data_IF_762210792023
#
_entry.id   IF_762210792023
#
_cell.length_a   1.000
_cell.length_b   1.000
_cell.length_c   1.000
_cell.angle_alpha   90.00
_cell.angle_beta   90.00
_cell.angle_gamma   90.00
#
_symmetry.space_group_name_H-M   'P 1'
#
loop_
_entity.id
_entity.type
_entity.pdbx_description
1 polymer ?
#
# COMPACT_ATOMS: atom_id res chain seq x y z
N UNK A 1 -29.97 -47.13 36.73
CA UNK A 1 -29.29 -46.59 37.64
C UNK A 1 -27.78 -46.47 36.79
N UNK A 2 -27.02 -45.64 36.83
CA UNK A 2 -27.72 -43.96 37.19
C UNK A 2 -26.91 -43.21 35.39
N UNK A 3 -26.66 -42.08 35.57
CA UNK A 3 -26.82 -40.75 34.64
C UNK A 3 -25.40 -40.12 34.74
N UNK A 4 -25.23 -39.50 33.26
CA UNK A 4 -24.41 -38.46 33.24
C UNK A 4 -23.08 -38.79 32.91
N UNK A 5 -22.69 -37.68 31.89
CA UNK A 5 -22.32 -36.39 31.51
C UNK A 5 -21.51 -35.91 29.95
N UNK A 6 -22.22 -35.21 29.52
CA UNK A 6 -20.69 -35.14 27.89
C UNK A 6 -19.69 -34.53 28.06
N UNK A 7 -18.92 -34.08 27.59
CA UNK A 7 -17.86 -33.72 27.03
C UNK A 7 -18.01 -33.58 25.36
N UNK A 8 -18.35 -32.64 24.98
CA UNK A 8 -18.03 -31.64 23.69
C UNK A 8 -16.32 -31.16 23.41
N UNK A 9 -16.34 -31.68 21.87
CA UNK A 9 -15.30 -31.57 21.33
C UNK A 9 -15.48 -30.13 20.95
N UNK A 10 -14.66 -29.29 20.97
CA UNK A 10 -13.69 -28.25 21.02
C UNK A 10 -13.86 -28.14 19.28
N UNK A 11 -15.05 -26.72 19.12
CA UNK A 11 -13.97 -26.15 17.84
C UNK A 11 -13.06 -25.50 18.00
N UNK A 12 -12.57 -25.87 16.84
CA UNK A 12 -10.96 -25.40 17.18
C UNK A 12 -11.31 -23.51 16.53
N UNK A 13 -11.20 -22.86 17.36
CA UNK A 13 -11.13 -21.52 17.76
C UNK A 13 -9.65 -20.26 17.39
N UNK A 14 -9.44 -19.89 16.67
CA UNK A 14 -8.45 -18.59 16.82
C UNK A 14 -7.34 -19.17 16.68
N UNK A 15 -6.86 -18.90 14.79
CA UNK A 15 -5.13 -18.92 14.43
C UNK A 15 -5.18 -17.28 15.26
N UNK A 16 -4.20 -17.54 16.00
CA UNK A 16 -3.40 -15.94 16.82
C UNK A 16 -3.55 -14.64 16.20
N UNK A 17 -4.23 -13.70 16.82
CA UNK A 17 -4.13 -12.31 16.93
C UNK A 17 -2.69 -12.53 17.94
N UNK A 18 -1.37 -12.01 16.96
CA UNK A 18 -0.23 -11.38 17.13
C UNK A 18 0.73 -11.31 16.41
N UNK A 19 -0.01 -10.61 14.69
CA UNK A 19 1.25 -10.54 14.11
C UNK A 19 0.96 -9.12 13.45
N UNK A 20 1.22 -8.02 14.41
CA UNK A 20 1.30 -6.76 14.11
C UNK A 20 3.27 -6.70 14.25
N UNK A 21 3.54 -6.82 13.27
CA UNK A 21 4.34 -5.90 12.00
C UNK A 21 3.95 -5.50 10.90
N UNK A 22 2.97 -4.68 9.64
CA UNK A 22 2.80 -4.28 8.66
C UNK A 22 3.73 -3.48 8.31
N UNK A 23 3.80 -3.75 7.11
CA UNK A 23 4.76 -2.89 5.96
C UNK A 23 4.87 -1.65 6.30
N UNK A 24 3.97 -1.20 7.05
CA UNK A 24 3.42 0.51 7.56
C UNK A 24 4.28 0.69 8.77
N UNK A 25 4.68 -0.30 9.97
CA UNK A 25 5.36 0.11 11.10
C UNK A 25 6.82 0.00 11.24
N UNK A 26 6.94 0.18 9.86
CA UNK A 26 9.03 0.28 10.14
C UNK A 26 9.29 0.34 8.36
N UNK A 27 8.81 1.75 8.54
CA UNK A 27 9.04 2.66 7.28
C UNK A 27 10.97 3.67 7.51
N UNK A 28 11.63 3.59 6.92
CA UNK A 28 13.43 3.87 7.25
C UNK A 28 13.84 5.16 5.84
N UNK A 29 13.83 6.80 6.65
CA UNK A 29 14.41 7.12 5.58
C UNK A 29 15.54 6.98 4.92
N UNK A 30 15.08 7.13 3.73
CA UNK A 30 16.20 7.34 2.64
C UNK A 30 17.25 8.47 2.72
N UNK A 31 18.76 7.72 2.85
CA UNK A 31 19.97 8.95 2.90
C UNK A 31 19.82 9.46 1.50
N UNK A 32 19.62 10.82 1.39
CA UNK A 32 19.83 12.15 -0.09
C UNK A 32 18.23 11.65 -0.76
N UNK A 33 16.93 11.46 -0.24
CA UNK A 33 15.60 11.44 -0.60
C UNK A 33 14.52 11.77 0.59
N UNK A 34 15.00 12.97 0.21
CA UNK A 34 14.20 13.41 1.51
C UNK A 34 12.84 13.37 1.21
N UNK A 35 12.00 13.16 2.23
CA UNK A 35 10.61 12.77 3.02
C UNK A 35 10.04 11.38 1.90
N UNK A 36 10.85 10.78 1.39
CA UNK A 36 10.88 9.25 1.21
C UNK A 36 11.51 8.53 2.49
N UNK A 37 10.31 7.29 2.35
CA UNK A 37 10.67 6.50 3.10
C UNK A 37 10.58 5.32 2.56
N UNK A 38 11.41 4.20 2.58
CA UNK A 38 11.04 2.73 2.29
C UNK A 38 10.94 1.52 3.50
N UNK A 39 9.79 0.59 3.41
CA UNK A 39 9.55 -0.64 4.04
C UNK A 39 11.31 -1.63 4.45
N UNK A 40 10.97 -1.46 5.29
CA UNK A 40 12.18 -2.29 6.23
C UNK A 40 12.16 -3.58 5.65
N UNK A 41 11.18 -4.18 5.08
CA UNK A 41 11.16 -5.61 4.75
C UNK A 41 10.16 -5.53 3.09
N UNK A 42 10.39 -6.59 2.12
CA UNK A 42 9.73 -6.82 1.07
C UNK A 42 8.34 -7.21 1.98
N UNK A 43 7.06 -7.45 0.95
CA UNK A 43 5.72 -7.30 1.48
C UNK A 43 5.71 -8.91 1.80
N UNK A 44 5.52 -8.98 2.60
CA UNK A 44 5.43 -10.59 3.29
C UNK A 44 3.76 -11.41 2.96
N UNK A 45 3.72 -12.84 2.81
CA UNK A 45 2.22 -13.14 2.26
C UNK A 45 1.43 -12.87 3.60
N UNK A 46 1.51 -12.72 4.48
CA UNK A 46 0.98 -12.77 6.04
C UNK A 46 0.30 -11.26 5.67
N UNK A 47 1.12 -10.70 5.28
CA UNK A 47 0.75 -9.28 4.88
C UNK A 47 -0.20 -9.06 3.70
N UNK A 48 -0.12 -9.49 2.53
CA UNK A 48 -0.46 -9.94 0.97
C UNK A 48 -2.17 -10.13 1.61
N UNK A 49 -2.05 -11.27 2.49
CA UNK A 49 -3.24 -12.27 2.51
C UNK A 49 -4.49 -10.75 3.44
N UNK A 50 -3.71 -9.83 4.08
CA UNK A 50 -5.08 -8.95 4.59
C UNK A 50 -5.41 -7.93 3.78
N UNK A 51 -4.13 -7.70 2.59
CA UNK A 51 -5.03 -7.41 1.04
C UNK A 51 -5.98 -8.02 0.56
N UNK A 52 -5.51 -9.03 0.13
CA UNK A 52 -6.41 -9.65 -0.40
C UNK A 52 -8.28 -9.87 0.09
N UNK A 53 -7.91 -10.24 1.61
CA UNK A 53 -9.13 -10.34 2.41
C UNK A 53 -9.61 -9.07 2.62
N UNK A 54 -9.21 -7.76 2.66
CA UNK A 54 -10.12 -6.78 2.60
C UNK A 54 -10.69 -6.23 1.49
N UNK A 55 -10.18 -6.42 0.43
CA UNK A 55 -10.59 -6.18 -1.08
C UNK A 55 -11.49 -7.12 -1.84
N UNK A 56 -10.82 -8.27 -1.18
CA UNK A 56 -11.79 -9.21 -2.66
C UNK A 56 -10.22 -9.48 -3.72
N UNK A 57 -8.94 -8.78 -3.46
CA UNK A 57 -7.94 -8.91 -4.81
C UNK A 57 -7.52 -10.58 -4.71
N UNK A 58 -7.67 -10.54 -6.45
CA UNK A 58 -6.89 -12.04 -6.43
C UNK A 58 -5.58 -12.73 -5.86
N UNK A 59 -5.76 -13.73 -5.26
CA UNK A 59 -4.93 -14.42 -4.61
C UNK A 59 -3.58 -14.89 -5.14
N UNK A 60 -2.31 -15.08 -5.21
CA UNK A 60 -1.33 -15.11 -6.05
C UNK A 60 -1.62 -16.92 -6.06
N UNK A 61 -1.11 -16.73 -7.10
CA UNK A 61 -1.77 -18.74 -8.09
C UNK A 61 -1.10 -20.05 -7.27
N UNK A 62 0.40 -19.66 -6.09
CA UNK A 62 0.72 -20.57 -5.45
C UNK A 62 -0.06 -20.81 -4.09
N UNK A 63 -0.87 -20.05 -3.72
CA UNK A 63 -1.85 -20.22 -3.02
C UNK A 63 -2.75 -20.88 -3.08
N UNK A 64 -2.83 -22.13 -2.76
CA UNK A 64 -3.82 -23.40 -2.63
C UNK A 64 -5.67 -23.02 -1.66
N UNK A 65 -6.32 -22.70 -2.39
CA UNK A 65 -7.53 -22.50 -1.78
C UNK A 65 -7.73 -20.76 -1.17
N UNK A 66 -6.75 -20.25 -1.91
CA UNK A 66 -6.56 -18.39 -1.62
C UNK A 66 -5.73 -19.01 -0.11
N UNK A 67 -5.06 -19.54 0.14
CA UNK A 67 -3.85 -19.54 1.74
C UNK A 67 -2.56 -19.63 0.98
N UNK A 68 -1.49 -18.71 1.55
CA UNK A 68 -0.22 -18.64 1.50
C UNK A 68 -0.15 -20.26 2.25
N UNK A 69 1.30 -20.86 1.85
CA UNK A 69 1.59 -22.11 2.33
C UNK A 69 1.81 -21.88 3.65
N UNK A 70 1.68 -22.82 4.48
CA UNK A 70 1.52 -22.77 6.02
C UNK A 70 3.33 -23.27 6.33
N UNK A 71 3.53 -22.07 6.93
CA UNK A 71 4.97 -21.64 7.59
C UNK A 71 5.30 -20.54 6.63
N UNK A 72 5.02 -19.97 5.74
CA UNK A 72 5.57 -18.87 4.83
C UNK A 72 5.10 -17.81 4.98
N UNK A 73 4.33 -17.37 6.52
CA UNK A 73 3.51 -16.13 6.75
C UNK A 73 4.61 -15.21 6.45
N UNK A 74 6.25 -15.05 6.60
CA UNK A 74 6.94 -14.17 7.07
C UNK A 74 7.98 -14.13 5.63
N UNK A 75 7.61 -14.63 4.76
CA UNK A 75 8.26 -14.97 3.46
C UNK A 75 8.31 -13.95 2.56
N UNK A 76 8.68 -13.50 1.38
CA UNK A 76 8.00 -12.47 0.39
C UNK A 76 6.91 -13.14 -0.25
N UNK A 77 5.86 -12.20 -0.24
CA UNK A 77 4.99 -12.50 -1.44
C UNK A 77 5.82 -12.13 -2.83
N UNK A 78 5.54 -13.72 -3.54
CA UNK A 78 5.62 -13.79 -5.19
C UNK A 78 4.50 -13.69 -6.05
N UNK A 79 4.61 -14.13 -7.69
CA UNK A 79 3.41 -14.46 -7.73
C UNK A 79 2.68 -13.38 -8.40
N UNK A 80 3.05 -11.77 -8.14
CA UNK A 80 2.35 -10.57 -8.01
C UNK A 80 2.81 -10.04 -9.35
N UNK A 81 1.79 -9.51 -10.16
CA UNK A 81 2.33 -8.47 -10.67
C UNK A 81 2.78 -6.94 -11.02
N UNK A 82 2.96 -6.36 -11.44
CA UNK A 82 3.55 -4.94 -11.20
C UNK A 82 2.22 -4.22 -10.75
N UNK A 83 1.24 -3.95 -11.48
CA UNK A 83 -0.47 -3.59 -10.98
C UNK A 83 -1.20 -4.18 -9.45
N UNK A 84 -0.38 -5.86 -9.93
CA UNK A 84 -1.40 -6.12 -8.12
C UNK A 84 -0.40 -5.07 -7.10
N UNK A 85 1.43 -5.26 -7.24
CA UNK A 85 1.58 -4.30 -6.48
C UNK A 85 1.53 -2.72 -5.65
N UNK A 86 0.93 -2.75 -7.20
CA UNK A 86 0.03 -1.10 -7.08
C UNK A 86 -0.95 -0.69 -6.32
N UNK A 87 -1.72 -1.82 -6.59
CA UNK A 87 -3.47 -2.06 -6.19
C UNK A 87 -2.80 -2.15 -4.53
N UNK A 88 -1.46 -2.91 -4.01
CA UNK A 88 -1.73 -2.67 -2.60
C UNK A 88 -0.88 -1.36 -2.27
N UNK A 89 -0.29 -0.85 -2.71
CA UNK A 89 0.10 0.46 -1.93
C UNK A 89 -1.49 1.17 -2.48
N UNK A 90 -2.14 1.77 -3.14
CA UNK A 90 -3.47 2.11 -3.25
C UNK A 90 -3.81 1.58 -1.99
N UNK A 91 -4.09 0.74 -1.80
CA UNK A 91 -4.89 0.21 -0.29
C UNK A 91 -3.99 -0.03 0.81
N UNK A 92 -3.11 0.23 1.27
CA UNK A 92 -2.20 0.95 2.13
C UNK A 92 -2.60 2.61 2.42
N UNK A 93 -2.45 3.70 1.20
CA UNK A 93 -2.76 5.45 1.43
C UNK A 93 -3.95 5.05 1.92
N UNK A 94 -4.97 4.13 1.37
CA UNK A 94 -6.52 4.65 2.03
C UNK A 94 -5.96 4.13 3.72
N UNK A 95 -5.65 3.63 4.11
CA UNK A 95 -5.43 3.35 5.69
C UNK A 95 -4.58 3.85 6.27
N UNK A 96 -3.18 5.22 5.33
CA UNK A 96 -2.74 5.69 6.02
C UNK A 96 -2.55 7.06 5.05
N UNK A 97 -3.49 8.38 6.01
CA UNK A 97 -3.26 9.52 5.18
C UNK A 97 -2.20 10.23 5.35
N UNK A 98 -1.35 9.96 5.93
CA UNK A 98 0.07 10.99 6.43
C UNK A 98 0.57 10.19 5.14
N UNK A 99 0.87 8.81 4.40
CA UNK A 99 1.49 8.86 3.42
C UNK A 99 0.96 8.45 2.09
N UNK A 100 1.96 8.95 0.62
CA UNK A 100 1.21 8.63 -0.34
C UNK A 100 2.25 7.32 -0.67
N UNK A 101 1.97 6.24 -0.97
CA UNK A 101 2.40 4.85 -1.20
C UNK A 101 2.39 4.88 -2.46
N UNK A 102 3.77 3.97 -3.13
CA UNK A 102 4.01 3.63 -4.05
C UNK A 102 5.02 2.14 -3.88
N UNK A 103 5.29 1.76 -5.14
CA UNK A 103 6.98 1.32 -5.84
C UNK A 103 7.71 2.04 -5.84
N UNK A 104 9.42 1.93 -4.97
CA UNK A 104 10.44 2.72 -5.04
C UNK A 104 10.93 3.02 -7.07
N UNK A 105 11.50 4.11 -7.14
CA UNK A 105 12.17 3.95 -8.43
C UNK A 105 13.40 2.78 -8.23
N UNK A 106 13.98 2.63 -9.37
CA UNK A 106 15.73 2.04 -9.17
C UNK A 106 16.55 3.03 -8.58
N UNK A 107 16.52 4.44 -8.34
CA UNK A 107 17.39 5.22 -7.59
C UNK A 107 17.12 5.07 -6.41
N UNK A 108 15.80 5.44 -5.76
CA UNK A 108 15.47 5.32 -4.17
C UNK A 108 15.74 3.85 -3.87
N UNK A 109 15.27 2.90 -4.70
CA UNK A 109 16.08 1.22 -4.58
C UNK A 109 17.26 1.56 -4.05
N UNK A 110 17.96 1.72 -5.11
CA UNK A 110 19.80 1.81 -4.53
C UNK A 110 20.15 3.00 -3.68
N UNK A 111 19.60 3.93 -3.63
CA UNK A 111 20.28 4.82 -2.28
C UNK A 111 19.71 4.14 -1.23
N UNK A 112 18.61 3.28 -0.83
CA UNK A 112 18.03 2.45 0.83
C UNK A 112 19.07 1.29 0.64
N UNK A 113 19.50 0.83 -0.23
CA UNK A 113 20.52 -0.50 -0.19
C UNK A 113 22.08 -0.02 0.21
N UNK A 114 22.04 1.18 -0.42
CA UNK A 114 23.52 1.24 -0.43
C UNK A 114 24.55 0.61 -1.27
N UNK A 115 25.99 0.56 -0.52
CA UNK A 115 26.96 -0.22 -1.27
C UNK A 115 26.64 -2.02 -0.78
N UNK A 116 26.62 -3.12 -1.65
CA UNK A 116 26.77 -4.56 -1.31
C UNK A 116 27.52 -4.74 -0.23
N UNK A 117 27.78 -5.36 0.45
CA UNK A 117 29.09 -5.87 1.01
C UNK A 117 29.36 -7.32 0.61
N UNK A 118 30.46 -7.38 0.54
CA UNK A 118 31.53 -8.42 0.00
C UNK A 118 31.22 -9.50 0.63
N UNK A 119 31.06 -9.81 1.72
CA UNK A 119 30.87 -10.84 2.46
C UNK A 119 29.29 -11.33 3.15
N UNK A 120 28.53 -10.72 2.14
CA UNK A 120 27.31 -10.14 2.67
C UNK A 120 26.50 -11.94 2.76
N UNK A 121 26.19 -12.29 3.90
CA UNK A 121 25.47 -13.53 3.56
C UNK A 121 24.01 -13.11 2.86
N UNK A 122 23.32 -14.03 1.76
CA UNK A 122 21.92 -13.26 1.68
C UNK A 122 21.27 -15.33 1.07
N UNK A 123 20.04 -14.67 0.66
CA UNK A 123 19.58 -15.93 -0.72
C UNK A 123 19.44 -16.08 -1.39
N UNK A 124 20.54 -16.57 -2.13
CA UNK A 124 20.81 -16.66 -3.84
C UNK A 124 20.45 -18.25 -4.34
N UNK A 125 20.75 -18.07 -5.31
CA UNK A 125 20.75 -19.74 -5.92
C UNK A 125 21.89 -20.64 -5.33
N UNK A 126 23.12 -20.04 -4.96
CA UNK A 126 23.78 -20.64 -4.43
C UNK A 126 23.50 -21.50 -2.80
N UNK A 127 23.02 -20.73 -2.19
CA UNK A 127 22.02 -20.95 -0.70
C UNK A 127 20.78 -22.40 -1.18
N UNK A 128 20.17 -22.02 -2.31
CA UNK A 128 19.27 -23.07 -2.56
C UNK A 128 19.82 -24.42 -3.14
N UNK A 129 21.13 -24.58 -3.74
CA UNK A 129 21.51 -25.47 -4.36
C UNK A 129 22.51 -25.88 -3.00
N UNK A 130 22.69 -25.27 -2.10
CA UNK A 130 23.92 -25.99 -1.01
C UNK A 130 23.01 -26.82 -0.03
N UNK A 131 21.31 -26.21 -0.33
CA UNK A 131 20.18 -27.10 0.58
C UNK A 131 20.26 -28.24 -0.33
N UNK A 132 20.16 -28.57 -1.40
CA UNK A 132 19.79 -29.87 -1.60
C UNK A 132 20.67 -30.88 -1.90
N UNK A 133 21.98 -30.24 -2.64
CA UNK A 133 23.18 -31.24 -2.63
C UNK A 133 23.90 -31.68 -1.06
N UNK A 134 23.22 -30.87 0.05
CA UNK A 134 23.56 -31.65 1.81
C UNK A 134 22.37 -32.59 1.41
N UNK A 135 21.36 -32.54 1.31
CA UNK A 135 20.14 -32.85 1.95
C UNK A 135 20.02 -34.07 0.88
N UNK A 136 20.01 -34.07 -0.09
CA UNK A 136 19.69 -35.61 -1.08
C UNK A 136 20.04 -35.04 -2.54
N UNK A 137 21.78 -35.31 -2.81
CA UNK A 137 22.19 -35.07 -3.51
C UNK A 137 22.29 -36.04 -5.01
N UNK A 138 21.94 -37.18 -4.38
CA UNK A 138 21.41 -38.43 -5.49
C UNK A 138 20.29 -38.36 -5.45
N UNK A 139 19.36 -37.10 -5.46
CA UNK A 139 18.19 -37.06 -5.92
C UNK A 139 17.78 -37.07 -7.66
N UNK A 140 16.65 -38.05 -7.94
CA UNK A 140 16.44 -38.06 -9.39
C UNK A 140 15.73 -36.51 -9.75
N UNK A 141 16.63 -35.99 -10.70
CA UNK A 141 15.57 -34.76 -11.38
C UNK A 141 15.48 -35.14 -12.81
N UNK A 142 14.03 -34.64 -13.12
CA UNK A 142 13.29 -34.88 -14.68
C UNK A 142 13.12 -33.43 -15.06
N UNK A 143 14.29 -33.42 -16.62
CA UNK A 143 14.33 -32.33 -17.10
C UNK A 143 12.45 -32.32 -17.96
N UNK A 144 12.04 -30.96 -17.48
CA UNK A 144 10.64 -31.33 -18.53
C UNK A 144 10.00 -30.38 -19.02
N UNK A 145 11.29 -29.38 -19.72
CA UNK A 145 11.35 -28.14 -20.77
C UNK A 145 10.89 -29.28 -21.98
N UNK A 146 9.66 -28.42 -22.87
CA UNK A 146 9.42 -28.86 -24.29
C UNK A 146 10.20 -29.05 -25.13
N UNK A 147 11.20 -28.27 -24.89
CA UNK A 147 12.31 -27.74 -26.02
C UNK A 147 13.38 -28.20 -25.78
N UNK A 148 13.69 -29.00 -24.75
CA UNK A 148 14.79 -29.90 -24.18
C UNK A 148 14.58 -31.19 -24.87
N UNK A 149 16.11 -31.50 -25.38
CA UNK A 149 16.88 -32.54 -26.08
C UNK A 149 16.66 -34.17 -24.56
N UNK A 150 16.77 -33.56 -23.55
CA UNK A 150 16.85 -34.36 -22.14
C UNK A 150 15.30 -34.53 -21.93
N UNK A 151 13.98 -33.69 -22.30
CA UNK A 151 12.66 -34.03 -21.57
C UNK A 151 12.54 -35.38 -21.55
N UNK A 152 11.82 -35.87 -20.25
CA UNK A 152 11.44 -36.71 -19.74
C UNK A 152 12.49 -37.91 -19.14
N UNK A 153 14.05 -37.64 -19.38
CA UNK A 153 14.85 -38.51 -19.07
C UNK A 153 15.05 -37.85 -17.45
N UNK A 154 15.51 -38.35 -16.81
CA UNK A 154 16.17 -38.27 -14.92
C UNK A 154 17.39 -38.82 -14.91
N UNK A 155 18.12 -37.80 -13.72
CA UNK A 155 19.64 -37.93 -13.86
C UNK A 155 19.81 -37.50 -12.17
N UNK A 156 20.60 -38.33 -11.32
CA UNK A 156 20.92 -37.46 -10.21
C UNK A 156 21.63 -36.14 -10.04
N UNK A 157 20.51 -35.14 -8.95
CA UNK A 157 21.19 -34.48 -8.48
C UNK A 157 22.31 -33.50 -8.70
N UNK A 158 23.19 -34.18 -8.02
CA UNK A 158 24.92 -34.24 -8.38
C UNK A 158 25.68 -34.64 -9.78
N UNK A 159 24.78 -34.83 -11.00
CA UNK A 159 25.40 -34.69 -11.90
C UNK A 159 24.87 -33.74 -13.24
N UNK A 160 23.72 -32.86 -12.11
CA UNK A 160 22.60 -31.64 -13.08
C UNK A 160 24.10 -30.54 -12.67
N UNK A 161 24.11 -30.32 -11.20
CA UNK A 161 24.57 -29.39 -10.56
C UNK A 161 25.78 -29.47 -10.08
N UNK A 162 26.90 -28.40 -9.67
CA UNK A 162 27.64 -28.17 -8.90
C UNK A 162 28.18 -27.20 -8.40
N UNK A 163 28.63 -27.07 -7.36
CA UNK A 163 29.02 -25.71 -6.40
C UNK A 163 30.34 -25.44 -6.55
N UNK A 164 30.97 -24.64 -6.73
CA UNK A 164 32.77 -24.01 -6.53
C UNK A 164 32.61 -23.76 -5.44
N UNK A 165 33.86 -23.94 -5.01
CA UNK A 165 34.56 -24.27 -3.74
C UNK A 165 34.51 -22.80 -2.53
N UNK A 166 33.93 -21.77 -3.26
CA UNK A 166 33.64 -20.73 -2.85
C UNK A 166 31.91 -20.88 -2.49
N UNK A 167 31.27 -21.29 -2.55
CA UNK A 167 29.78 -21.64 -2.10
C UNK A 167 29.13 -21.16 -3.00
N UNK A 168 29.92 -19.97 -4.04
CA UNK A 168 28.78 -18.81 -4.60
C UNK A 168 28.49 -19.24 -5.99
N UNK A 169 28.91 -19.89 -6.76
CA UNK A 169 29.44 -19.86 -7.92
C UNK A 169 28.70 -21.44 -8.16
N UNK A 170 27.29 -21.47 -8.76
CA UNK A 170 26.84 -22.67 -10.05
C UNK A 170 26.75 -22.97 -10.61
N UNK A 171 27.28 -24.14 -11.16
CA UNK A 171 27.49 -24.80 -12.83
C UNK A 171 25.88 -25.51 -12.75
N UNK A 172 25.79 -25.82 -14.02
CA UNK A 172 24.46 -26.13 -14.23
C UNK A 172 23.14 -25.84 -13.98
N UNK A 173 23.26 -24.69 -13.24
CA UNK A 173 22.18 -23.82 -12.60
C UNK A 173 21.12 -23.37 -14.25
N UNK A 174 21.16 -22.74 -15.05
CA UNK A 174 20.92 -22.79 -16.04
C UNK A 174 21.36 -22.91 -17.39
N UNK A 175 21.25 -23.27 -18.42
CA UNK A 175 21.32 -23.30 -19.97
C UNK A 175 20.19 -22.96 -21.01
N UNK A 176 19.69 -21.78 -21.62
CA UNK A 176 18.97 -21.58 -22.45
C UNK A 176 18.80 -21.76 -23.57
N UNK A 177 20.51 -22.54 -24.22
CA UNK A 177 20.73 -22.61 -25.35
C UNK A 177 19.81 -24.30 -25.92
N UNK A 178 20.38 -24.82 -24.55
CA UNK A 178 19.28 -26.59 -25.10
C UNK A 178 18.25 -26.78 -23.95
N UNK A 179 17.74 -25.75 -23.40
CA UNK A 179 16.74 -26.09 -22.30
C UNK A 179 17.07 -26.61 -21.08
N UNK A 180 18.59 -26.79 -20.92
CA UNK A 180 18.97 -27.83 -19.89
C UNK A 180 19.41 -27.14 -18.57
N UNK A 181 20.14 -28.07 -17.41
CA UNK A 181 20.72 -27.08 -16.36
C UNK A 181 18.76 -27.37 -15.28
N UNK A 182 19.08 -27.14 -13.60
CA UNK A 182 18.16 -27.20 -13.13
C UNK A 182 16.84 -26.68 -12.81
N UNK A 183 16.91 -25.58 -13.54
CA UNK A 183 15.63 -24.37 -13.86
C UNK A 183 14.82 -25.32 -14.51
N UNK A 184 14.86 -25.85 -15.10
CA UNK A 184 14.52 -26.70 -16.14
C UNK A 184 13.58 -28.39 -15.83
N UNK A 185 14.37 -28.76 -14.97
CA UNK A 185 13.65 -30.01 -13.84
C UNK A 185 12.39 -29.78 -13.26
N UNK A 186 11.35 -30.59 -12.73
CA UNK A 186 10.44 -31.28 -12.77
C UNK A 186 10.80 -30.48 -10.77
N UNK A 187 11.78 -30.62 -9.91
CA UNK A 187 12.29 -30.08 -8.57
C UNK A 187 12.14 -28.75 -8.75
N UNK A 188 12.54 -27.79 -9.30
CA UNK A 188 12.35 -26.74 -10.01
C UNK A 188 10.70 -25.98 -10.16
N UNK A 189 10.04 -26.99 -10.68
CA UNK A 189 8.46 -26.74 -10.72
C UNK A 189 7.69 -26.90 -9.72
N UNK A 190 8.21 -28.27 -8.70
CA UNK A 190 7.70 -28.41 -6.94
C UNK A 190 8.16 -27.20 -6.38
N UNK A 191 9.35 -26.24 -6.53
CA UNK A 191 9.87 -24.81 -6.10
C UNK A 191 8.97 -23.98 -6.35
N UNK A 192 8.71 -24.16 -7.53
CA UNK A 192 8.01 -22.60 -7.68
C UNK A 192 6.21 -22.78 -7.26
N UNK A 193 5.88 -24.27 -7.36
CA UNK A 193 4.82 -24.18 -7.03
C UNK A 193 4.17 -24.17 -5.82
N UNK A 194 5.12 -24.33 -4.77
CA UNK A 194 5.25 -23.67 -3.33
C UNK A 194 5.87 -22.38 -2.65
N UNK A 195 6.08 -21.56 -3.84
CA UNK A 195 6.52 -20.42 -3.55
C UNK A 195 8.12 -20.14 -3.65
N UNK A 196 8.59 -20.50 -4.21
CA UNK A 196 10.04 -20.98 -4.29
C UNK A 196 11.29 -21.05 -2.94
N UNK A 197 11.98 -21.42 -3.01
CA UNK A 197 12.89 -21.16 -2.02
C UNK A 197 13.74 -19.58 -1.29
N UNK A 198 12.33 -19.25 -0.76
CA UNK A 198 12.20 -17.89 0.28
C UNK A 198 13.12 -18.33 1.73
N UNK A 199 13.61 -17.20 2.20
CA UNK A 199 13.64 -16.93 3.71
C UNK A 199 12.37 -16.36 4.05
N UNK A 200 12.61 -16.33 5.63
CA UNK A 200 11.85 -15.28 6.34
C UNK A 200 12.68 -14.02 6.10
N UNK A 201 11.52 -12.94 6.16
CA UNK A 201 12.09 -11.62 5.34
C UNK A 201 13.64 -10.88 6.44
N UNK A 202 13.50 -11.39 7.85
CA UNK A 202 14.55 -11.30 8.95
C UNK A 202 15.86 -12.54 9.01
N UNK A 203 15.91 -13.01 7.97
CA UNK A 203 16.53 -14.36 8.39
C UNK A 203 18.24 -14.32 8.10
N UNK A 204 17.94 -12.70 7.74
CA UNK A 204 19.54 -12.16 7.32
C UNK A 204 20.08 -10.72 8.28
N UNK A 205 19.43 -10.77 9.58
CA UNK A 205 19.71 -9.89 10.25
C UNK A 205 21.24 -9.07 10.52
N UNK A 206 21.82 -9.35 9.52
CA UNK A 206 23.27 -8.82 9.33
C UNK A 206 23.80 -8.15 8.32
N UNK A 207 22.70 -8.40 7.53
CA UNK A 207 22.68 -7.37 5.94
C UNK A 207 22.43 -6.33 5.58
N UNK A 208 21.69 -6.01 6.96
CA UNK A 208 21.66 -3.80 6.95
C UNK A 208 22.02 -3.32 6.05
N UNK A 209 21.03 -2.26 5.36
CA UNK A 209 21.54 -1.79 3.96
C UNK A 209 21.88 -0.32 4.53
N UNK A 210 22.47 0.51 3.63
CA UNK A 210 22.46 1.68 3.80
C UNK A 210 21.31 2.76 4.83
N UNK A 211 20.24 2.39 4.70
CA UNK A 211 19.17 2.71 5.60
C UNK A 211 18.01 1.89 6.51
N UNK A 212 18.73 0.70 6.73
CA UNK A 212 18.79 -0.38 8.05
C UNK A 212 17.56 -1.28 6.97
N UNK A 213 17.23 -1.09 6.07
CA UNK A 213 16.27 -2.36 5.38
C UNK A 213 17.35 -3.61 5.24
N UNK A 214 16.30 -4.96 5.32
CA UNK A 214 16.80 -6.20 5.47
C UNK A 214 16.32 -6.76 3.94
N UNK A 215 17.18 -7.80 3.88
CA UNK A 215 16.74 -8.56 2.04
C UNK A 215 16.71 -7.46 1.14
N UNK A 216 17.68 -6.25 0.75
CA UNK A 216 17.62 -6.06 -0.30
C UNK A 216 18.32 -6.37 -1.30
N UNK A 217 19.11 -7.74 -0.72
CA UNK A 217 19.90 -8.50 -1.82
C UNK A 217 19.36 -9.85 -1.67
N UNK A 218 19.47 -10.59 -2.69
CA UNK A 218 18.45 -12.35 -2.58
C UNK A 218 17.27 -12.48 -2.05
N UNK A 219 16.68 -13.39 -1.79
CA UNK A 219 15.42 -13.64 -1.37
C UNK A 219 14.75 -13.57 -2.67
N UNK A 220 14.09 -12.38 -2.92
CA UNK A 220 12.94 -12.01 -4.16
C UNK A 220 13.43 -10.67 -4.93
N UNK A 221 12.90 -10.88 -6.23
CA UNK A 221 13.70 -9.63 -7.11
C UNK A 221 12.52 -8.60 -6.53
N UNK A 222 12.76 -7.54 -6.67
CA UNK A 222 11.89 -6.49 -6.20
C UNK A 222 11.23 -5.52 -7.11
N UNK A 223 10.23 -5.14 -7.68
CA UNK A 223 9.11 -4.45 -8.74
C UNK A 223 9.83 -3.06 -8.03
N UNK A 224 10.13 -2.03 -9.58
CA UNK A 224 10.43 -0.83 -9.05
C UNK A 224 9.73 0.17 -9.81
N UNK A 225 8.89 1.00 -10.16
CA UNK A 225 8.21 1.92 -11.03
C UNK A 225 8.90 2.36 -11.60
N UNK A 226 10.36 2.07 -12.00
CA UNK A 226 11.05 2.82 -13.11
C UNK A 226 11.00 1.88 -14.24
N UNK A 227 10.64 2.26 -15.51
CA UNK A 227 10.48 1.73 -16.89
C UNK A 227 11.96 2.28 -17.63
N UNK A 228 12.59 1.01 -18.10
CA UNK A 228 13.88 1.00 -18.69
C UNK A 228 13.39 -0.22 -20.23
N UNK A 229 14.93 0.21 -20.67
CA UNK A 229 14.84 -0.88 -21.93
C UNK A 229 15.56 -1.97 -21.66
N UNK A 230 14.91 -3.49 -21.26
CA UNK A 230 15.85 -4.57 -20.76
C UNK A 230 17.04 -4.75 -21.66
N UNK A 231 18.25 -5.25 -20.48
CA UNK A 231 19.31 -5.65 -21.08
C UNK A 231 19.40 -6.96 -20.55
N UNK A 232 19.00 -7.04 -20.11
CA UNK A 232 19.12 -8.90 -19.11
C UNK A 232 18.31 -9.73 -19.76
N UNK A 233 18.19 -10.98 -19.40
CA UNK A 233 16.75 -11.55 -18.89
C UNK A 233 16.35 -12.54 -19.97
N UNK A 234 14.90 -12.73 -20.00
CA UNK A 234 14.44 -13.13 -21.18
C UNK A 234 13.68 -11.60 -21.55
N UNK A 235 13.47 -10.53 -21.02
CA UNK A 235 12.68 -9.51 -21.72
C UNK A 235 13.61 -8.48 -22.65
N UNK A 236 15.07 -9.04 -22.61
CA UNK A 236 15.78 -8.68 -23.18
C UNK A 236 15.45 -7.50 -24.48
N UNK A 237 15.32 -6.12 -24.91
CA UNK A 237 15.29 -5.46 -26.06
C UNK A 237 14.15 -4.87 -25.68
N UNK A 238 13.35 -5.49 -24.68
CA UNK A 238 11.42 -4.89 -24.40
C UNK A 238 11.81 -3.56 -23.73
N UNK A 239 10.94 -3.00 -23.61
CA UNK A 239 10.47 -2.32 -22.79
C UNK A 239 9.20 -2.24 -21.57
N UNK A 240 9.91 -2.02 -19.92
CA UNK A 240 9.67 -2.89 -18.98
C UNK A 240 10.08 -2.43 -17.60
N UNK A 241 9.05 -2.69 -16.46
CA UNK A 241 9.63 -2.23 -15.62
C UNK A 241 11.02 -2.59 -14.46
N UNK A 242 11.61 -1.90 -14.24
CA UNK A 242 13.01 -2.77 -13.65
C UNK A 242 13.10 -3.47 -12.52
N UNK A 243 13.41 -4.54 -12.03
CA UNK A 243 13.53 -5.31 -10.94
C UNK A 243 14.75 -5.74 -10.26
N UNK A 244 14.88 -5.44 -8.85
CA UNK A 244 16.26 -5.04 -8.49
C UNK A 244 16.14 -6.23 -6.95
N UNK A 245 17.47 -6.39 -6.89
CA UNK A 245 17.94 -7.23 -5.32
C UNK A 245 18.35 -8.73 -5.68
N UNK A 246 17.92 -9.16 -7.04
CA UNK A 246 18.06 -10.46 -6.78
C UNK A 246 17.04 -11.28 -6.18
N UNK A 247 17.07 -12.58 -6.31
CA UNK A 247 16.35 -13.60 -5.76
C UNK A 247 17.20 -14.99 -5.61
N UNK A 248 16.40 -15.49 -4.70
CA UNK A 248 16.27 -16.85 -4.52
C UNK A 248 17.12 -17.47 -5.88
N UNK A 249 16.60 -17.66 -6.67
CA UNK A 249 17.16 -18.41 -8.14
C UNK A 249 18.13 -17.47 -8.76
N UNK A 250 18.46 -16.09 -8.67
CA UNK A 250 18.91 -15.75 -9.16
C UNK A 250 20.84 -15.93 -9.01
N UNK A 251 21.87 -15.87 -9.79
CA UNK A 251 23.24 -15.67 -9.05
C UNK A 251 23.71 -14.81 -8.38
N UNK A 252 24.88 -14.88 -7.67
CA UNK A 252 25.40 -13.87 -6.49
C UNK A 252 25.31 -12.50 -7.47
N UNK A 253 25.90 -12.26 -8.35
CA UNK A 253 26.26 -11.31 -9.05
C UNK A 253 24.79 -10.41 -9.14
N UNK A 254 24.09 -10.84 -9.71
CA UNK A 254 22.53 -9.90 -10.00
C UNK A 254 22.24 -9.79 -8.86
N UNK A 255 22.46 -9.98 -7.79
CA UNK A 255 21.80 -9.34 -6.45
C UNK A 255 22.12 -8.25 -6.17
N UNK A 256 23.43 -7.55 -6.51
CA UNK A 256 24.13 -6.59 -6.25
C UNK A 256 23.17 -5.56 -6.35
N UNK A 257 23.92 -4.39 -5.60
CA UNK A 257 22.82 -2.74 -5.92
C UNK A 257 22.85 -2.34 -7.07
N UNK A 258 24.28 -2.48 -7.30
CA UNK A 258 25.19 -2.21 -8.80
C UNK A 258 23.67 -2.73 -10.05
N UNK A 259 23.92 -3.91 -9.57
CA UNK A 259 23.09 -4.95 -11.04
C UNK A 259 21.71 -3.83 -11.61
N UNK A 260 22.25 -3.76 -12.77
CA UNK A 260 20.70 -2.83 -13.55
C UNK A 260 20.56 -3.47 -15.06
N UNK A 261 19.36 -2.86 -15.04
CA UNK A 261 18.79 -3.61 -16.73
C UNK A 261 18.38 -5.07 -16.47
N UNK A 262 18.04 -5.61 -16.09
CA UNK A 262 16.55 -6.49 -15.91
C UNK A 262 15.24 -6.09 -15.86
N UNK A 263 14.28 -6.46 -15.99
CA UNK A 263 13.21 -6.06 -15.99
C UNK A 263 11.99 -7.06 -16.35
N UNK A 264 10.71 -6.87 -15.96
CA UNK A 264 9.93 -7.78 -16.07
C UNK A 264 8.25 -7.16 -16.76
N UNK A 265 7.86 -7.36 -17.77
CA UNK A 265 6.39 -7.09 -17.88
C UNK A 265 5.46 -6.44 -16.79
N UNK A 266 4.91 -5.44 -16.75
CA UNK A 266 4.52 -4.95 -15.72
C UNK A 266 2.43 -5.90 -15.28
N UNK A 267 2.22 -6.54 -16.45
CA UNK A 267 1.42 -7.18 -16.65
C UNK A 267 1.50 -9.00 -16.69
N UNK A 268 3.07 -9.48 -16.02
CA UNK A 268 3.34 -10.36 -15.80
C UNK A 268 3.19 -11.19 -14.31
N UNK A 269 3.45 -12.14 -14.01
CA UNK A 269 3.36 -12.69 -12.38
C UNK A 269 4.74 -13.73 -12.68
N UNK A 270 5.81 -13.41 -11.58
CA UNK A 270 6.48 -14.66 -11.75
C UNK A 270 7.24 -14.88 -10.55
N UNK A 271 7.56 -16.35 -10.40
CA UNK A 271 7.83 -17.02 -9.64
C UNK A 271 9.19 -16.52 -8.19
N UNK A 272 9.41 -15.40 -8.44
CA UNK A 272 10.57 -14.96 -8.01
C UNK A 272 10.80 -13.78 -7.92
N UNK A 273 9.53 -12.31 -8.19
CA UNK A 273 9.15 -11.10 -8.07
C UNK A 273 8.32 -11.08 -7.16
N UNK A 274 8.46 -10.46 -6.17
CA UNK A 274 8.11 -9.12 -4.98
C UNK A 274 8.04 -8.27 -5.17
N UNK A 275 8.03 -7.65 -4.10
CA UNK A 275 7.96 -6.12 -3.78
C UNK A 275 8.14 -5.50 -2.57
N UNK A 276 8.43 -4.52 -2.37
CA UNK A 276 8.51 -3.29 -1.16
C UNK A 276 8.07 -1.51 -1.32
N UNK A 277 7.72 -1.47 -0.70
CA UNK A 277 6.98 -0.17 -0.79
C UNK A 277 7.58 1.32 -0.66
N UNK A 278 7.34 2.19 -0.88
CA UNK A 278 7.96 3.56 -0.41
C UNK A 278 6.92 4.19 0.03
N UNK A 279 7.22 5.56 1.09
CA UNK A 279 5.87 5.79 1.57
C UNK A 279 6.85 7.18 1.46
N UNK A 280 5.97 8.32 0.33
CA UNK A 280 6.32 9.82 0.59
C UNK A 280 5.31 9.86 1.53
N UNK A 281 6.02 11.21 2.75
CA UNK A 281 5.28 12.03 3.28
C UNK A 281 4.53 12.77 2.03
N UNK A 282 2.95 12.62 2.65
CA UNK A 282 2.13 13.62 2.02
C UNK A 282 2.81 14.33 2.77
N UNK A 283 3.15 15.73 2.07
CA UNK A 283 3.53 17.06 2.69
C UNK A 283 2.75 17.13 3.20
N UNK A 284 2.11 17.71 4.14
CA UNK A 284 0.41 17.95 4.91
C UNK A 284 -0.72 18.80 4.27
N UNK A 285 -1.20 18.32 3.17
CA UNK A 285 -1.98 19.06 1.97
C UNK A 285 -2.79 19.68 3.39
N UNK A 286 -2.42 21.47 3.03
CA UNK A 286 -3.71 21.55 4.36
C UNK A 286 -4.31 21.37 3.39
N UNK A 287 -5.49 20.43 4.08
CA UNK A 287 -6.59 20.12 3.28
C UNK A 287 -7.53 21.22 2.78
N UNK A 288 -7.47 20.62 1.52
CA UNK A 288 -7.98 21.76 0.39
C UNK A 288 -9.52 21.88 1.08
N UNK A 289 -9.53 23.42 1.98
CA UNK A 289 -11.06 23.15 3.09
C UNK A 289 -12.10 23.12 2.71
N UNK A 290 -13.02 22.83 2.42
CA UNK A 290 -13.75 22.48 1.50
C UNK A 290 -14.90 23.54 2.25
N UNK A 291 -14.98 24.64 1.46
CA UNK A 291 -16.34 25.89 2.28
C UNK A 291 -17.70 24.79 2.62
N UNK A 292 -18.11 24.86 3.89
CA UNK A 292 -18.73 24.50 4.40
C UNK A 292 -19.96 25.66 4.27
N UNK A 293 -21.23 25.02 3.19
CA UNK A 293 -22.28 25.76 3.28
C UNK A 293 -23.55 25.10 3.61
N UNK A 294 -24.19 25.92 3.85
CA UNK A 294 -26.06 25.40 4.22
C UNK A 294 -26.95 26.29 3.65
N UNK A 295 -28.04 26.08 4.34
CA UNK A 295 -29.44 27.10 4.14
C UNK A 295 -30.16 26.61 5.56
N UNK A 296 -29.88 27.40 6.67
CA UNK A 296 -31.49 27.41 7.72
C UNK A 296 -32.56 27.74 7.18
N UNK A 297 -33.43 26.65 7.02
CA UNK A 297 -35.43 26.62 7.00
C UNK A 297 -35.74 27.21 8.74
N UNK A 298 -36.36 28.37 8.82
CA UNK A 298 -36.98 28.61 9.90
C UNK A 298 -38.12 29.13 9.81
N UNK A 299 -39.04 28.77 10.52
CA UNK A 299 -40.56 28.64 10.60
C UNK A 299 -40.43 30.04 12.18
N UNK A 300 -41.04 30.61 12.31
CA UNK A 300 -40.92 32.03 13.39
C UNK A 300 -42.37 31.90 13.95
N UNK A 301 -42.83 31.84 15.54
CA UNK A 301 -43.97 32.32 15.63
C UNK A 301 -44.05 33.73 15.28
N UNK A 302 -44.93 34.04 15.11
CA UNK A 302 -45.57 35.77 14.81
C UNK A 302 -45.23 36.64 16.04
N UNK A 303 -45.80 35.99 16.68
CA UNK A 303 -45.81 37.19 18.15
C UNK A 303 -44.17 37.68 18.34
N UNK A 304 -43.29 36.53 17.72
CA UNK A 304 -41.65 37.11 18.21
C UNK A 304 -41.03 37.51 17.48
N UNK A 305 -41.89 37.56 15.49
CA UNK A 305 -40.89 37.75 14.65
C UNK A 305 -40.33 38.96 14.70
N UNK A 306 -41.01 40.03 15.04
CA UNK A 306 -40.00 41.35 15.14
C UNK A 306 -38.33 41.30 15.67
N UNK A 307 -38.60 40.69 16.71
CA UNK A 307 -37.59 40.22 17.54
C UNK A 307 -36.53 39.51 17.20
N UNK A 308 -36.94 38.44 16.69
CA UNK A 308 -36.24 37.40 15.98
C UNK A 308 -35.63 37.88 14.75
N UNK A 309 -36.04 38.84 13.51
CA UNK A 309 -35.67 39.50 12.80
C UNK A 309 -34.45 40.37 13.39
N UNK A 310 -34.68 41.10 14.17
CA UNK A 310 -33.90 41.95 14.78
C UNK A 310 -31.97 40.81 15.13
N UNK A 311 -32.51 39.94 16.02
CA UNK A 311 -31.53 39.25 15.94
C UNK A 311 -30.59 38.48 14.82
N UNK A 312 -31.50 37.72 13.78
CA UNK A 312 -31.19 37.45 12.84
C UNK A 312 -30.29 38.60 12.19
N UNK A 313 -30.78 39.66 11.83
CA UNK A 313 -29.93 40.56 11.33
C UNK A 313 -28.64 40.94 12.14
N UNK A 314 -28.08 41.51 13.24
CA UNK A 314 -27.53 41.42 13.99
C UNK A 314 -26.72 40.47 13.85
N UNK A 315 -26.90 38.80 14.16
CA UNK A 315 -26.00 37.95 14.09
C UNK A 315 -25.15 37.78 12.99
N UNK A 316 -25.58 37.80 11.54
CA UNK A 316 -25.72 37.84 10.65
C UNK A 316 -24.40 39.05 10.14
N UNK A 317 -24.93 40.23 10.38
CA UNK A 317 -23.76 41.17 10.30
C UNK A 317 -22.48 41.42 11.46
N UNK A 318 -22.57 40.99 12.15
CA UNK A 318 -21.67 40.76 12.94
C UNK A 318 -20.51 39.66 12.85
N UNK A 319 -21.23 38.24 12.35
CA UNK A 319 -20.41 37.63 11.85
C UNK A 319 -19.43 38.17 11.00
N UNK A 320 -20.49 37.98 9.91
CA UNK A 320 -19.87 38.27 8.71
C UNK A 320 -18.34 39.73 8.53
N UNK A 321 -18.47 40.70 9.44
CA UNK A 321 -17.91 41.80 9.73
C UNK A 321 -16.40 40.83 10.79
N UNK A 322 -16.67 40.64 12.05
CA UNK A 322 -15.71 39.71 12.66
C UNK A 322 -15.26 39.09 12.53
N UNK A 323 -15.83 37.57 12.07
CA UNK A 323 -15.24 36.12 12.38
C UNK A 323 -14.29 35.87 10.37
N UNK A 324 -13.18 35.73 10.73
CA UNK A 324 -12.49 34.87 10.01
C UNK A 324 -12.74 34.04 9.79
N UNK A 325 -13.14 33.87 8.34
CA UNK A 325 -13.50 32.46 7.52
C UNK A 325 -15.25 32.47 7.41
N UNK A 326 -15.67 33.69 8.09
CA UNK A 326 -17.68 33.86 7.79
C UNK A 326 -17.44 34.33 6.57
N UNK A 327 -18.26 33.76 5.31
CA UNK A 327 -18.20 34.57 4.43
C UNK A 327 -19.31 35.22 3.76
N UNK A 328 -20.26 34.43 4.27
CA UNK A 328 -21.91 34.56 4.12
C UNK A 328 -22.81 34.19 5.31
N UNK A 329 -23.46 35.23 5.97
CA UNK A 329 -24.71 35.39 6.79
C UNK A 329 -25.61 35.55 6.13
N UNK A 330 -26.88 35.51 5.51
CA UNK A 330 -27.40 36.01 4.89
C UNK A 330 -29.09 35.60 5.22
N UNK A 331 -29.37 35.78 6.66
CA UNK A 331 -31.06 35.87 6.40
C UNK A 331 -32.30 36.75 5.74
N UNK A 332 -32.90 35.95 5.14
CA UNK A 332 -34.11 36.49 4.25
C UNK A 332 -35.49 36.03 4.51
N UNK A 333 -36.80 36.51 4.19
CA UNK A 333 -37.88 36.38 4.92
C UNK A 333 -38.21 36.02 3.16
N UNK A 334 -39.14 35.21 3.42
CA UNK A 334 -40.42 34.45 2.19
C UNK A 334 -41.49 36.20 2.33
N UNK A 335 -41.64 36.57 0.78
CA UNK A 335 -42.26 37.77 0.57
C UNK A 335 -44.14 37.18 1.44
N UNK A 336 -44.20 35.87 0.55
CA UNK A 336 -45.70 35.53 1.39
C UNK A 336 -45.85 35.24 2.59
N UNK A 337 -44.88 34.62 3.08
CA UNK A 337 -44.91 33.85 4.30
C UNK A 337 -43.95 34.59 5.11
N UNK A 338 -44.24 35.57 5.69
CA UNK A 338 -43.31 36.71 6.52
C UNK A 338 -42.28 35.89 7.69
N UNK A 339 -43.43 34.92 8.40
CA UNK A 339 -42.90 33.75 8.92
C UNK A 339 -41.78 33.00 8.99
N UNK A 340 -41.51 32.64 7.73
CA UNK A 340 -40.55 32.02 7.23
C UNK A 340 -39.57 32.54 6.67
N UNK A 341 -37.97 32.28 7.49
CA UNK A 341 -36.91 32.83 7.11
C UNK A 341 -36.06 31.83 6.47
N UNK A 342 -35.02 32.67 5.57
CA UNK A 342 -34.23 31.45 5.41
C UNK A 342 -32.49 32.13 5.10
N UNK A 343 -32.00 31.34 5.66
CA UNK A 343 -30.43 32.02 5.71
C UNK A 343 -29.70 31.71 5.25
N UNK A 344 -28.50 31.64 4.11
CA UNK A 344 -27.58 31.27 3.22
C UNK A 344 -26.64 31.87 4.45
N UNK A 345 -25.79 30.35 4.38
CA UNK A 345 -24.32 30.50 5.50
C UNK A 345 -23.54 29.87 4.52
N UNK A 346 -21.83 30.55 4.39
CA UNK A 346 -21.19 30.09 3.90
C UNK A 346 -20.13 30.35 4.75
N UNK A 347 -18.94 29.63 4.78
CA UNK A 347 -18.25 29.31 5.54
C UNK A 347 -16.86 28.90 4.52
N UNK A 348 -15.76 29.68 5.01
CA UNK A 348 -14.44 28.81 4.12
C UNK A 348 -14.05 27.63 4.78
N UNK A 349 -14.55 27.05 5.59
CA UNK A 349 -14.36 25.64 5.64
C UNK A 349 -15.16 25.31 7.13
N UNK A 350 -14.96 23.86 7.73
CA UNK A 350 -15.65 23.61 9.01
C UNK A 350 -15.26 23.97 9.99
N UNK A 351 -13.67 24.66 9.74
CA UNK A 351 -13.68 25.42 11.29
C UNK A 351 -13.61 26.18 11.24
N UNK A 352 -13.86 27.19 10.20
CA UNK A 352 -14.50 28.47 10.58
C UNK A 352 -15.83 28.41 11.06
N UNK A 353 -16.92 27.51 10.70
CA UNK A 353 -17.87 27.20 10.73
C UNK A 353 -18.27 26.58 12.08
N UNK A 354 -17.44 25.97 12.94
CA UNK A 354 -17.06 25.59 14.40
C UNK A 354 -16.83 27.17 15.52
N UNK A 355 -15.56 27.39 14.64
CA UNK A 355 -15.34 29.19 15.79
C UNK A 355 -16.62 29.89 15.39
N UNK A 356 -17.62 29.94 14.47
CA UNK A 356 -18.56 30.54 14.17
C UNK A 356 -19.77 30.19 15.29
N UNK A 357 -20.20 28.72 15.36
CA UNK A 357 -20.98 28.28 16.73
C UNK A 357 -20.19 28.92 18.56
N UNK A 358 -18.94 28.65 18.20
CA UNK A 358 -18.35 28.89 19.66
C UNK A 358 -18.04 30.95 20.00
N UNK A 359 -18.58 31.47 18.81
CA UNK A 359 -18.75 33.36 18.78
C UNK A 359 -19.63 33.45 19.55
N UNK A 360 -19.32 34.68 20.27
CA UNK A 360 -20.11 35.55 21.53
C UNK A 360 -21.60 36.34 21.22
N UNK A 361 -21.74 36.26 19.92
CA UNK A 361 -22.40 36.90 19.64
C UNK A 361 -23.93 36.01 18.75
N UNK A 362 -22.88 34.28 18.99
CA UNK A 362 -23.53 33.47 17.95
C UNK A 362 -23.90 32.52 19.20
N UNK A 363 -23.28 32.56 20.11
CA UNK A 363 -24.15 32.07 21.78
C UNK A 363 -25.49 33.01 21.93
N UNK A 364 -24.64 34.36 21.96
CA UNK A 364 -26.27 35.17 22.59
C UNK A 364 -27.49 35.21 21.67
N UNK A 365 -27.01 34.72 20.14
CA UNK A 365 -28.29 34.32 19.74
C UNK A 365 -28.90 33.21 20.03
N UNK A 366 -27.89 31.97 20.05
CA UNK A 366 -28.72 31.04 20.13
C UNK A 366 -29.26 30.47 21.44
N UNK A 367 -28.75 30.96 22.54
CA UNK A 367 -29.53 30.86 24.00
C UNK A 367 -30.76 32.18 23.91
N UNK A 368 -31.23 33.60 23.41
CA UNK A 368 -32.00 34.70 23.03
C UNK A 368 -33.11 33.75 22.01
N UNK A 369 -33.16 33.14 21.31
CA UNK A 369 -33.85 32.89 20.11
C UNK A 369 -34.33 31.61 20.39
N UNK A 370 -34.35 30.77 20.91
CA UNK A 370 -34.76 29.00 20.66
C UNK A 370 -36.73 28.75 20.92
N UNK A 371 -37.21 30.00 22.06
CA UNK A 371 -38.11 30.35 22.29
C UNK A 371 -39.36 31.10 21.33
N UNK A 372 -38.96 32.10 20.20
CA UNK A 372 -39.58 32.23 19.19
C UNK A 372 -39.25 31.52 17.88
N UNK A 373 -38.65 30.65 17.73
CA UNK A 373 -39.05 29.42 16.60
C UNK A 373 -39.81 28.43 16.81
N UNK A 374 -40.53 28.17 15.79
CA UNK A 374 -41.47 26.70 15.94
C UNK A 374 -40.82 25.87 15.41
N UNK A 375 -40.09 25.90 13.91
CA UNK A 375 -39.11 24.99 13.57
C UNK A 375 -37.85 25.34 12.96
N UNK A 376 -36.98 24.21 12.84
CA UNK A 376 -35.96 24.92 12.47
C UNK A 376 -35.15 23.09 11.82
N UNK A 377 -34.36 23.65 10.28
CA UNK A 377 -34.06 22.58 9.85
C UNK A 377 -32.52 22.98 8.96
N UNK A 378 -31.49 22.05 9.46
CA UNK A 378 -30.34 22.60 8.75
C UNK A 378 -29.94 21.91 7.19
N UNK A 379 -29.86 22.28 6.22
CA UNK A 379 -29.36 21.82 4.73
C UNK A 379 -28.30 22.15 4.67
N UNK A 380 -27.33 21.01 4.21
CA UNK A 380 -26.27 21.00 4.25
C UNK A 380 -26.33 21.11 3.03
N UNK A 381 -25.67 22.11 1.74
CA UNK A 381 -25.40 22.44 0.75
C UNK A 381 -23.73 22.02 -0.13
N UNK A 382 -24.18 21.49 -1.51
CA UNK A 382 -22.92 21.75 -2.11
C UNK A 382 -22.66 22.93 -3.40
N UNK A 383 -22.17 23.32 -3.13
CA UNK A 383 -22.03 24.59 -4.17
C UNK A 383 -21.10 23.77 -5.81
N UNK A 384 -22.04 24.24 -6.63
CA UNK A 384 -21.43 23.90 -7.80
C UNK A 384 -20.25 24.87 -8.90
N UNK A 385 -20.06 25.38 -7.93
CA UNK A 385 -19.21 26.60 -8.76
C UNK A 385 -18.12 27.47 -7.64
N UNK A 386 -17.48 26.21 -6.71
CA UNK A 386 -16.49 26.84 -6.02
C UNK A 386 -15.67 27.89 -6.47
N UNK A 387 -15.54 28.54 -7.43
CA UNK A 387 -14.59 29.47 -8.14
C UNK A 387 -15.52 30.85 -8.35
N UNK A 388 -16.39 30.56 -8.68
CA UNK A 388 -17.54 31.86 -8.72
C UNK A 388 -18.24 32.52 -7.44
N UNK A 389 -17.64 31.59 -6.22
CA UNK A 389 -17.44 31.95 -5.24
C UNK A 389 -16.73 33.68 -4.44
N UNK A 390 -15.95 33.85 -5.10
CA UNK A 390 -14.79 34.51 -4.84
C UNK A 390 -15.13 35.99 -5.54
N UNK A 391 -16.39 35.88 -6.19
CA UNK A 391 -16.79 37.01 -7.91
C UNK A 391 -18.13 37.28 -6.76
N UNK A 392 -18.83 36.85 -6.44
CA UNK A 392 -20.89 37.10 -5.59
C UNK A 392 -20.55 38.88 -5.32
N UNK A 393 -19.80 39.18 -5.06
CA UNK A 393 -19.83 40.19 -4.12
C UNK A 393 -19.44 41.40 -5.12
N UNK A 394 -18.15 40.77 -5.80
CA UNK A 394 -16.99 41.65 -6.57
C UNK A 394 -17.76 42.87 -7.63
N UNK A 395 -18.86 42.82 -7.62
CA UNK A 395 -19.22 43.44 -9.37
C UNK A 395 -20.33 44.41 -8.75
N UNK A 396 -20.59 45.00 -6.90
CA UNK A 396 -21.06 46.04 -6.77
C UNK A 396 -19.83 47.23 -6.86
N UNK A 397 -19.29 47.73 -7.90
CA UNK A 397 -18.52 48.95 -7.98
C UNK A 397 -19.65 49.80 -8.54
#
# INVERSE_FOLDING_TARGET
>A
MKKLLAIGIVTVTAFAANADIPVTTKLLPIGGKDGILIAKYPVTNAEYARFVKATSHPAPRYWKGGEFPNGKERHPVLWVSYDDARAYCEWLGKKDAAHAYRLPTEDEWEAAAGETPTDAKFNFNGVVASHYMKENPKRLVTFVHPKSALKGKSMPLDEVISIGSDGRHVRGWVNHRDYTGFIYTDLFKELSETGGYTTPVDAYPETKSACGALDMWGNCWEWTCTEIVAKNGAERGNVVNAIKGGSWYANRNSCFTSFRGEGRRPSGCYNTVGFRVVAVRTAATKAVSEPFTRIAEIEVHPEWLERYLEAARTVGAESVAKEDGVTCIFPMQQKEHPNIIRIVEIYRDEAAYKAHLASPHFRAYKEGTPHMIKSLKLVPMRPLDESGMKHIFNKQK
#
